data_IF_283807250593
#
_entry.id   IF_283807250593
#
_cell.length_a   1.000
_cell.length_b   1.000
_cell.length_c   1.000
_cell.angle_alpha   90.00
_cell.angle_beta   90.00
_cell.angle_gamma   90.00
#
_symmetry.space_group_name_H-M   'P 1'
#
loop_
_entity.id
_entity.type
_entity.pdbx_description
1 polymer ?
#
# COMPACT_ATOMS: atom_id res chain seq x y z
N UNK A 1 0.15 -20.72 -15.62
CA UNK A 1 -0.84 -19.71 -16.22
C UNK A 1 -0.74 -18.41 -15.72
N UNK A 2 0.19 -17.88 -16.74
CA UNK A 2 0.77 -16.26 -16.41
C UNK A 2 -0.53 -15.46 -15.92
N UNK A 3 -0.66 -14.91 -14.50
CA UNK A 3 -1.62 -13.72 -14.00
C UNK A 3 -1.01 -12.41 -15.09
N UNK A 4 -2.01 -11.99 -15.72
CA UNK A 4 -2.08 -10.65 -16.60
C UNK A 4 -2.28 -9.70 -15.47
N UNK A 5 -0.58 -9.42 -15.11
CA UNK A 5 -0.39 -7.93 -14.07
C UNK A 5 -1.59 -6.99 -14.96
N UNK A 6 -2.57 -6.32 -14.55
CA UNK A 6 -3.68 -5.46 -15.25
C UNK A 6 -2.66 -4.26 -15.13
N UNK A 7 -1.38 -3.81 -16.31
CA UNK A 7 -1.27 -2.41 -16.19
C UNK A 7 -2.48 -1.49 -15.73
N UNK A 8 -2.19 -0.77 -14.50
CA UNK A 8 -3.43 0.36 -14.44
C UNK A 8 -3.24 1.37 -14.89
N UNK A 9 -4.11 1.87 -16.01
CA UNK A 9 -4.36 2.42 -16.95
C UNK A 9 -3.92 3.86 -16.20
N UNK A 10 -3.56 4.85 -16.75
CA UNK A 10 -3.00 6.12 -16.49
C UNK A 10 -4.00 7.16 -16.15
N UNK A 11 -5.26 6.96 -16.64
CA UNK A 11 -6.55 7.23 -16.26
C UNK A 11 -7.39 6.51 -15.06
N UNK A 12 -7.01 5.75 -14.79
CA UNK A 12 -7.30 5.22 -13.53
C UNK A 12 -6.21 5.81 -12.17
N UNK A 13 -5.73 6.29 -12.40
CA UNK A 13 -4.84 7.26 -11.22
C UNK A 13 -5.69 8.72 -10.85
N UNK A 14 -6.76 9.20 -11.62
CA UNK A 14 -7.56 10.43 -11.39
C UNK A 14 -8.50 9.94 -10.96
N UNK A 15 -9.30 8.44 -11.26
CA UNK A 15 -10.63 7.47 -11.07
C UNK A 15 -10.19 6.91 -10.03
N UNK A 16 -9.67 7.46 -8.42
CA UNK A 16 -9.81 6.46 -7.37
C UNK A 16 -10.29 7.64 -6.11
N UNK A 17 -11.38 6.13 -5.19
CA UNK A 17 -11.41 7.25 -3.89
C UNK A 17 -10.66 5.89 -2.97
N UNK A 18 -10.95 6.69 -1.87
CA UNK A 18 -10.57 5.71 -0.32
C UNK A 18 -11.74 5.79 0.22
N UNK A 19 -11.88 4.41 0.76
CA UNK A 19 -12.78 4.33 1.88
C UNK A 19 -12.18 3.81 3.11
N UNK A 20 -12.00 4.35 4.22
CA UNK A 20 -11.55 3.99 5.31
C UNK A 20 -12.57 3.90 6.50
N UNK A 21 -12.02 2.22 6.58
CA UNK A 21 -13.53 1.19 7.38
C UNK A 21 -13.51 1.38 8.43
N UNK A 22 -12.32 1.48 9.38
CA UNK A 22 -12.20 1.23 11.03
C UNK A 22 -11.36 1.75 10.81
N UNK A 23 -10.79 2.34 12.34
CA UNK A 23 -9.55 2.50 13.35
C UNK A 23 -9.43 1.39 14.42
N UNK A 24 -10.04 0.21 14.31
CA UNK A 24 -8.83 -1.17 14.65
C UNK A 24 -8.07 -1.57 13.85
N UNK A 25 -7.03 -2.31 14.36
CA UNK A 25 -5.76 -2.92 13.93
C UNK A 25 -5.41 -3.78 14.70
N UNK A 26 -4.64 -5.10 14.12
CA UNK A 26 -4.14 -5.80 15.04
C UNK A 26 -2.22 -5.64 15.46
N UNK A 27 -2.13 -4.51 14.59
CA UNK A 27 -1.11 -4.19 14.82
C UNK A 27 -0.81 -2.64 15.58
N UNK A 28 0.10 -2.30 16.43
CA UNK A 28 0.45 -1.46 17.42
C UNK A 28 1.81 -0.04 16.85
N UNK A 29 1.69 0.18 15.78
CA UNK A 29 2.54 0.57 15.00
C UNK A 29 3.22 1.85 16.09
N UNK A 30 4.50 2.61 16.25
CA UNK A 30 5.08 3.12 17.60
C UNK A 30 4.83 4.56 16.79
N UNK A 31 4.67 4.58 15.41
CA UNK A 31 4.01 5.79 14.48
C UNK A 31 2.71 5.96 14.38
N UNK A 32 1.72 5.19 14.72
CA UNK A 32 0.31 4.95 13.71
C UNK A 32 -0.24 5.87 14.58
N UNK A 33 -1.10 6.45 14.66
CA UNK A 33 -1.93 7.61 15.44
C UNK A 33 -3.63 7.37 14.66
N UNK A 34 -3.81 6.19 13.69
CA UNK A 34 -4.83 6.26 13.27
C UNK A 34 -5.91 5.77 14.45
N UNK A 35 -5.62 5.00 15.51
CA UNK A 35 -6.72 4.43 16.85
C UNK A 35 -7.43 5.80 16.99
N UNK A 36 -6.44 7.34 17.34
CA UNK A 36 -7.24 8.28 17.81
C UNK A 36 -8.58 8.85 16.70
N UNK A 37 -8.60 8.09 15.61
CA UNK A 37 -9.39 9.05 14.72
C UNK A 37 -11.08 8.27 14.77
N UNK A 38 -11.60 9.13 14.25
CA UNK A 38 -13.39 8.83 13.87
C UNK A 38 -13.52 7.80 12.57
N UNK A 39 -13.45 6.13 13.00
CA UNK A 39 -14.26 5.70 11.47
C UNK A 39 -15.21 5.87 11.48
N UNK A 40 -15.41 5.83 10.21
CA UNK A 40 -17.03 5.32 9.38
C UNK A 40 -17.50 3.96 10.28
N UNK A 41 -18.92 4.11 10.98
CA UNK A 41 -19.46 3.29 11.73
C UNK A 41 -19.69 1.80 11.00
N UNK A 42 -19.20 0.93 10.77
CA UNK A 42 -19.20 0.08 9.85
C UNK A 42 -20.74 -0.46 9.24
N UNK A 43 -21.39 -0.44 10.52
CA UNK A 43 -23.06 -1.06 10.51
C UNK A 43 -23.84 -0.04 9.28
N UNK A 44 -23.30 1.63 9.80
CA UNK A 44 -24.00 2.09 8.59
C UNK A 44 -23.34 2.17 7.32
N UNK A 45 -22.47 1.54 6.53
CA UNK A 45 -22.01 1.54 5.47
C UNK A 45 -23.05 0.32 5.05
N UNK A 46 -23.11 -0.94 5.64
CA UNK A 46 -23.88 -1.52 4.82
C UNK A 46 -25.24 -1.66 5.06
N UNK A 47 -25.62 -0.80 5.65
CA UNK A 47 -27.23 -0.41 5.37
C UNK A 47 -27.54 0.62 3.90
N UNK A 48 -26.13 1.32 4.04
CA UNK A 48 -26.14 2.33 2.52
C UNK A 48 -26.09 1.56 1.71
N UNK A 49 -25.84 0.19 1.51
CA UNK A 49 -25.21 -0.85 0.57
C UNK A 49 -26.46 -1.42 -0.04
N UNK A 50 -27.18 -1.68 1.09
CA UNK A 50 -28.39 -2.18 0.92
C UNK A 50 -30.30 -1.31 0.64
N UNK A 51 -29.68 -0.17 1.01
CA UNK A 51 -30.50 0.82 0.39
C UNK A 51 -30.31 1.01 -0.79
N UNK A 52 -29.43 1.03 -1.25
CA UNK A 52 -29.02 1.35 -2.54
C UNK A 52 -28.68 2.68 -2.96
N UNK A 53 -27.96 3.72 -1.71
CA UNK A 53 -27.74 5.01 -1.08
C UNK A 53 -26.31 5.21 -2.19
N UNK A 54 -25.59 4.43 -1.69
CA UNK A 54 -24.49 4.33 -1.83
C UNK A 54 -23.45 4.94 -2.75
N UNK A 55 -23.73 5.01 -4.01
CA UNK A 55 -23.58 5.96 -5.02
C UNK A 55 -23.78 7.57 -5.31
N UNK A 56 -24.63 7.88 -4.25
CA UNK A 56 -25.43 9.18 -3.47
C UNK A 56 -24.66 9.18 -3.04
N UNK A 57 -24.10 8.64 -1.86
CA UNK A 57 -22.97 9.24 -0.19
C UNK A 57 -21.58 9.15 -0.93
N UNK A 58 -21.20 8.42 -1.55
CA UNK A 58 -19.16 7.83 -1.91
C UNK A 58 -19.39 8.71 -3.33
N UNK A 59 -18.59 8.94 -4.31
CA UNK A 59 -18.39 9.14 -5.67
C UNK A 59 -17.87 7.96 -6.54
N UNK A 60 -18.76 7.85 -7.48
CA UNK A 60 -18.30 6.24 -8.37
C UNK A 60 -17.04 6.64 -9.30
N UNK A 61 -16.03 5.69 -8.48
CA UNK A 61 -14.66 5.74 -8.99
C UNK A 61 -14.38 4.51 -9.71
N UNK A 62 -13.44 4.59 -10.85
CA UNK A 62 -12.80 3.18 -10.77
C UNK A 62 -12.03 2.41 -10.04
N UNK A 63 -11.85 2.89 -9.01
CA UNK A 63 -10.56 2.25 -8.31
C UNK A 63 -11.27 2.58 -6.82
N UNK A 64 -10.98 1.53 -5.89
CA UNK A 64 -11.55 2.01 -4.70
C UNK A 64 -10.77 1.17 -3.87
N UNK A 65 -9.86 2.17 -3.14
CA UNK A 65 -9.09 2.15 -1.85
C UNK A 65 -9.67 1.64 -0.58
N UNK A 66 -9.52 0.35 -0.17
CA UNK A 66 -10.18 0.01 0.92
C UNK A 66 -8.59 0.11 2.15
N UNK A 67 -9.24 0.97 3.14
CA UNK A 67 -8.19 1.21 4.04
C UNK A 67 -8.62 1.59 5.77
N UNK A 68 -8.05 1.11 6.55
CA UNK A 68 -8.08 1.51 7.96
C UNK A 68 -6.87 1.67 8.81
N UNK A 69 -7.70 1.00 9.73
CA UNK A 69 -6.36 0.30 11.30
C UNK A 69 -6.01 -0.77 10.35
N UNK A 70 -6.28 -1.74 10.20
CA UNK A 70 -7.01 -3.32 9.50
C UNK A 70 -8.29 -3.39 8.76
N UNK A 71 -8.32 -3.13 7.42
CA UNK A 71 -9.92 -3.43 7.29
C UNK A 71 -10.17 -4.79 7.16
N UNK A 72 -9.58 -5.79 7.72
CA UNK A 72 -9.79 -6.97 8.25
C UNK A 72 -10.26 -7.45 9.18
N UNK A 73 -10.15 -6.29 10.09
CA UNK A 73 -10.63 -6.43 11.32
C UNK A 73 -12.51 -5.73 11.20
N UNK A 74 -12.85 -4.96 10.26
CA UNK A 74 -14.17 -5.34 10.41
C UNK A 74 -14.98 -6.31 9.75
N UNK A 75 -15.91 -7.29 10.33
CA UNK A 75 -16.54 -8.17 9.95
C UNK A 75 -17.42 -7.88 8.54
N UNK A 76 -17.67 -6.89 8.62
CA UNK A 76 -18.83 -6.46 6.87
C UNK A 76 -17.37 -6.32 6.28
N UNK A 77 -16.13 -5.85 5.91
CA UNK A 77 -15.64 -5.77 4.99
C UNK A 77 -15.57 -6.52 3.54
N UNK A 78 -16.02 -8.32 3.88
CA UNK A 78 -16.01 -9.09 3.05
C UNK A 78 -17.35 -8.65 1.95
N UNK A 79 -18.72 -8.29 2.60
CA UNK A 79 -19.32 -7.92 1.79
C UNK A 79 -19.46 -6.54 1.17
N UNK A 80 -18.46 -5.97 1.85
CA UNK A 80 -18.59 -4.21 1.01
C UNK A 80 -17.03 -4.35 -0.38
N UNK A 81 -16.19 -5.26 0.06
CA UNK A 81 -14.86 -5.89 -1.27
C UNK A 81 -16.25 -6.02 -2.56
N UNK A 82 -17.09 -6.89 -2.26
CA UNK A 82 -18.12 -8.04 -2.95
C UNK A 82 -18.75 -7.27 -3.75
N UNK A 83 -19.66 -6.29 -2.73
CA UNK A 83 -20.58 -5.00 -3.49
C UNK A 83 -19.51 -4.00 -4.60
N UNK A 84 -18.28 -4.04 -4.33
CA UNK A 84 -17.77 -3.34 -5.11
C UNK A 84 -17.14 -3.56 -6.26
N UNK A 85 -16.67 -5.00 -6.01
CA UNK A 85 -16.48 -5.92 -7.25
C UNK A 85 -17.39 -6.02 -8.20
N UNK A 86 -18.44 -6.59 -7.92
CA UNK A 86 -19.79 -6.65 -8.64
C UNK A 86 -20.38 -4.78 -9.41
N UNK A 87 -20.34 -3.90 -8.92
CA UNK A 87 -19.99 -2.76 -9.65
C UNK A 87 -19.03 -2.33 -10.09
N UNK A 88 -18.45 -3.68 -10.73
CA UNK A 88 -16.89 -3.54 -11.46
C UNK A 88 -16.23 -2.18 -11.18
N UNK A 89 -15.53 -2.21 -9.82
CA UNK A 89 -14.94 -1.26 -9.49
C UNK A 89 -13.93 -2.14 -9.10
N UNK A 90 -12.48 -1.57 -9.42
CA UNK A 90 -11.16 -2.06 -9.23
C UNK A 90 -10.97 -1.90 -7.52
N UNK A 91 -10.77 -3.10 -6.65
CA UNK A 91 -10.91 -3.12 -5.21
C UNK A 91 -9.24 -3.11 -4.65
N UNK A 92 -9.18 -2.25 -4.05
CA UNK A 92 -7.22 -2.50 -3.05
C UNK A 92 -7.52 -2.24 -2.18
N UNK A 93 -7.17 -3.44 -1.03
CA UNK A 93 -6.86 -3.73 -0.21
C UNK A 93 -5.46 -3.59 0.80
N UNK A 94 -5.57 -2.56 1.54
CA UNK A 94 -4.24 -2.30 2.23
C UNK A 94 -4.39 -2.76 4.06
N UNK A 95 -3.64 -3.62 3.79
CA UNK A 95 -3.68 -4.65 5.24
C UNK A 95 -2.40 -4.52 5.46
N UNK A 96 -2.16 -5.18 6.75
CA UNK A 96 -1.11 -5.91 7.77
C UNK A 96 -1.27 -7.45 7.39
N UNK A 97 -2.49 -7.93 7.01
CA UNK A 97 -2.17 -9.35 6.69
C UNK A 97 -3.18 -10.60 7.65
N UNK A 98 -3.51 -9.40 8.93
CA UNK A 98 -4.44 -10.22 9.42
C UNK A 98 -5.57 -11.05 8.95
N UNK A 99 -6.28 -11.96 8.83
CA UNK A 99 -7.28 -12.29 8.03
C UNK A 99 -8.37 -13.51 9.12
N UNK A 100 -9.30 -12.94 9.29
CA UNK A 100 -10.07 -14.02 9.92
C UNK A 100 -10.70 -15.10 9.72
N UNK A 101 -10.93 -16.42 10.34
CA UNK A 101 -10.81 -17.78 9.37
C UNK A 101 -12.06 -17.66 8.57
N UNK A 102 -13.45 -16.87 8.87
CA UNK A 102 -14.15 -16.79 8.13
C UNK A 102 -14.22 -15.97 6.84
N UNK A 103 -13.41 -14.68 6.93
CA UNK A 103 -13.71 -14.59 5.88
C UNK A 103 -12.75 -15.04 4.58
N UNK A 104 -12.27 -16.42 4.42
CA UNK A 104 -11.35 -16.59 3.88
C UNK A 104 -11.64 -17.06 2.70
N UNK A 105 -12.52 -17.18 2.29
CA UNK A 105 -12.28 -17.57 0.44
C UNK A 105 -12.93 -16.63 -0.56
N UNK A 106 -14.08 -16.32 -0.29
CA UNK A 106 -14.75 -15.30 -1.28
C UNK A 106 -14.84 -13.98 -1.76
N UNK A 107 -14.25 -13.27 -0.29
CA UNK A 107 -14.20 -11.96 -0.38
C UNK A 107 -12.78 -11.51 -1.10
N UNK A 108 -11.78 -12.63 -0.87
CA UNK A 108 -10.47 -12.71 -1.57
C UNK A 108 -10.33 -12.79 -2.60
N UNK A 109 -10.96 -13.46 -3.53
CA UNK A 109 -11.15 -13.21 -5.29
C UNK A 109 -11.59 -12.28 -5.23
N UNK A 110 -12.34 -11.12 -4.99
CA UNK A 110 -12.55 -10.13 -4.98
C UNK A 110 -12.16 -8.92 -4.92
N UNK A 111 -10.55 -9.10 -4.82
CA UNK A 111 -9.42 -8.11 -4.44
C UNK A 111 -9.11 -8.09 -5.94
N UNK A 112 -8.48 -7.11 -6.17
CA UNK A 112 -7.87 -6.80 -7.54
C UNK A 112 -6.18 -7.15 -7.18
N UNK A 113 -6.38 -6.28 -6.51
CA UNK A 113 -4.62 -5.71 -5.61
C UNK A 113 -4.81 -6.09 -4.46
N UNK A 114 -3.93 -6.60 -3.62
CA UNK A 114 -3.75 -6.98 -1.67
C UNK A 114 -2.85 -6.14 -1.92
N UNK A 115 -2.37 -5.29 -1.35
CA UNK A 115 -1.90 -4.42 -0.78
C UNK A 115 -0.49 -5.23 0.69
N UNK A 116 0.00 -5.78 0.98
CA UNK A 116 0.83 -6.19 2.54
C UNK A 116 1.35 -5.27 2.99
N UNK A 117 1.16 -4.89 4.11
CA UNK A 117 2.17 -4.13 4.59
C UNK A 117 3.40 -5.08 4.92
N UNK A 118 4.54 -4.38 4.46
CA UNK A 118 5.83 -4.78 4.88
C UNK A 118 7.11 -4.00 5.40
N UNK A 119 6.88 -3.62 6.88
CA UNK A 119 7.40 -2.91 7.38
C UNK A 119 9.23 -2.89 7.43
N UNK A 120 9.60 -3.73 7.39
CA UNK A 120 11.06 -4.48 7.61
C UNK A 120 11.34 -5.86 7.10
N UNK A 121 12.88 -6.61 6.69
CA UNK A 121 12.94 -7.46 6.87
C UNK A 121 13.70 -8.19 7.64
N UNK A 122 13.97 -7.87 8.90
CA UNK A 122 14.54 -8.50 9.71
C UNK A 122 13.25 -8.13 10.74
N UNK A 123 13.44 -9.42 11.30
CA UNK A 123 12.21 -10.08 12.37
C UNK A 123 12.54 -8.91 14.02
N UNK A 124 13.78 -8.41 14.19
CA UNK A 124 13.92 -7.49 15.35
C UNK A 124 12.78 -6.06 14.84
N UNK A 125 13.66 -5.71 13.65
CA UNK A 125 12.74 -4.56 12.91
C UNK A 125 11.21 -4.85 13.12
N UNK A 126 10.69 -5.55 12.35
CA UNK A 126 9.87 -5.97 12.16
C UNK A 126 8.65 -5.98 13.43
N UNK A 127 8.97 -6.68 14.40
CA UNK A 127 8.94 -6.12 15.48
C UNK A 127 8.43 -5.17 16.53
N UNK A 128 9.20 -4.88 16.27
CA UNK A 128 9.66 -3.16 17.00
C UNK A 128 8.65 -2.19 16.29
N UNK A 129 8.83 -2.06 14.92
CA UNK A 129 7.42 -1.58 13.82
C UNK A 129 6.36 -1.33 14.08
N UNK A 130 5.95 -3.12 14.34
CA UNK A 130 4.56 -2.94 14.43
C UNK A 130 4.03 -3.47 15.78
N UNK A 131 4.53 -3.34 16.84
CA UNK A 131 4.61 -3.52 18.28
C UNK A 131 3.91 -5.24 18.53
N UNK A 132 3.13 -5.81 17.45
CA UNK A 132 2.60 -7.36 17.87
C UNK A 132 2.68 -8.19 16.97
N UNK A 133 3.24 -7.40 15.67
CA UNK A 133 3.13 -8.48 14.22
C UNK A 133 4.83 -9.12 14.56
N UNK A 134 4.71 -10.46 13.60
CA UNK A 134 6.31 -10.91 13.62
C UNK A 134 6.65 -11.39 12.15
N UNK A 135 7.82 -11.44 11.77
CA UNK A 135 7.79 -11.90 10.52
C UNK A 135 7.58 -13.40 10.13
N UNK A 136 7.64 -13.93 10.83
CA UNK A 136 7.07 -15.38 11.20
C UNK A 136 5.23 -15.68 10.35
N UNK A 137 4.51 -14.56 11.27
CA UNK A 137 3.26 -14.74 11.07
C UNK A 137 3.15 -14.03 9.51
N UNK A 138 3.86 -13.01 9.09
CA UNK A 138 4.02 -12.44 7.67
C UNK A 138 4.38 -13.02 6.50
N UNK A 139 5.39 -13.93 6.77
CA UNK A 139 5.59 -15.05 6.10
C UNK A 139 4.47 -16.40 5.56
N UNK A 140 4.23 -16.99 6.70
CA UNK A 140 2.98 -17.94 6.73
C UNK A 140 1.72 -17.40 5.91
N UNK A 141 0.97 -15.90 6.67
CA UNK A 141 0.20 -15.19 5.56
C UNK A 141 0.79 -15.31 4.14
N UNK A 142 1.99 -14.79 3.74
CA UNK A 142 2.00 -14.31 2.27
C UNK A 142 1.77 -16.00 1.42
N UNK A 143 2.40 -16.78 1.99
CA UNK A 143 2.58 -18.12 1.65
C UNK A 143 0.95 -19.05 1.33
N UNK A 144 0.01 -18.57 2.40
CA UNK A 144 -1.79 -18.95 2.63
C UNK A 144 -1.74 -17.99 1.21
N UNK A 145 -1.66 -16.37 1.10
CA UNK A 145 -2.34 -15.76 -0.17
C UNK A 145 -1.83 -16.03 -1.61
N UNK A 146 -0.98 -16.77 -1.38
CA UNK A 146 0.16 -17.16 -2.53
C UNK A 146 -0.35 -18.10 -3.09
N UNK A 147 -0.94 -19.11 -2.13
CA UNK A 147 -1.43 -20.64 -2.44
C UNK A 147 -3.14 -20.01 -2.51
N UNK A 148 -4.04 -19.30 -2.51
CA UNK A 148 -5.01 -18.96 -2.75
C UNK A 148 -4.51 -18.05 -4.29
N UNK A 149 -3.78 -17.97 -4.90
CA UNK A 149 -3.49 -17.15 -5.67
C UNK A 149 -4.04 -15.88 -5.70
N UNK A 150 -4.16 -15.18 -4.79
CA UNK A 150 -4.29 -13.84 -4.49
C UNK A 150 -2.82 -12.85 -5.01
N UNK A 151 -3.50 -12.01 -6.13
CA UNK A 151 -2.57 -10.63 -6.49
C UNK A 151 -1.88 -9.56 -5.33
N UNK A 152 -0.94 -10.20 -4.60
CA UNK A 152 -0.03 -9.89 -3.22
C UNK A 152 0.98 -8.58 -4.20
N UNK A 153 0.91 -7.49 -3.38
CA UNK A 153 1.82 -6.08 -3.75
C UNK A 153 2.43 -6.50 -2.18
N UNK A 154 4.02 -6.31 -2.37
CA UNK A 154 4.68 -6.26 -0.77
C UNK A 154 4.60 -4.28 -0.79
N UNK A 155 4.17 -3.52 -0.01
CA UNK A 155 3.86 -2.46 0.11
C UNK A 155 5.70 -2.25 1.49
N UNK A 156 6.24 -1.24 0.82
CA UNK A 156 7.38 -1.01 2.02
C UNK A 156 7.67 0.16 2.26
N UNK A 157 7.52 0.93 3.45
CA UNK A 157 8.16 2.67 3.75
C UNK A 157 9.55 2.52 3.58
N UNK A 158 10.33 3.28 2.58
CA UNK A 158 11.69 3.36 3.01
C UNK A 158 12.11 4.44 4.09
N UNK A 159 12.79 4.14 5.13
CA UNK A 159 13.23 5.22 5.76
C UNK A 159 14.57 5.43 5.84
N UNK A 160 15.18 6.72 6.72
CA UNK A 160 16.76 6.58 6.36
C UNK A 160 17.53 5.77 7.15
N UNK A 161 16.85 5.09 7.91
CA UNK A 161 17.35 3.81 8.73
C UNK A 161 17.33 2.58 7.92
N UNK A 162 16.24 2.07 7.49
CA UNK A 162 16.41 0.72 6.36
C UNK A 162 16.59 1.21 5.33
N UNK A 163 16.58 2.04 4.49
CA UNK A 163 17.63 2.44 3.30
C UNK A 163 18.44 1.61 2.77
N UNK A 164 19.35 0.80 4.29
CA UNK A 164 20.54 0.16 3.56
C UNK A 164 19.68 -1.93 3.42
N UNK A 165 18.53 -1.56 3.61
CA UNK A 165 17.35 -2.93 3.68
C UNK A 165 17.43 -3.24 2.05
N UNK A 166 17.16 -2.01 1.33
CA UNK A 166 16.43 -2.32 0.09
C UNK A 166 16.79 -3.64 -0.84
N UNK A 167 18.30 -3.56 -0.76
CA UNK A 167 18.91 -5.30 -1.84
C UNK A 167 17.74 -6.63 -0.69
N UNK A 168 17.83 -6.56 -0.02
CA UNK A 168 17.16 -7.53 0.93
C UNK A 168 15.80 -7.83 0.62
N UNK A 169 14.70 -6.82 1.09
CA UNK A 169 13.75 -6.47 0.91
C UNK A 169 13.24 -6.54 -0.73
N UNK A 170 13.96 -6.40 -1.78
CA UNK A 170 13.83 -6.92 -3.01
C UNK A 170 14.15 -8.18 -3.44
N UNK A 171 15.23 -9.07 -2.88
CA UNK A 171 15.33 -10.30 -3.15
C UNK A 171 14.60 -11.28 -2.23
N UNK A 172 13.96 -10.79 -0.93
CA UNK A 172 12.49 -11.07 -0.70
C UNK A 172 11.59 -11.36 -1.73
N UNK A 173 10.98 -10.24 -2.10
CA UNK A 173 9.81 -9.68 -3.16
C UNK A 173 9.98 -10.51 -4.47
N UNK A 174 11.24 -10.61 -4.42
CA UNK A 174 11.56 -11.87 -5.80
C UNK A 174 11.42 -12.81 -5.38
N UNK A 175 12.02 -13.43 -4.53
CA UNK A 175 12.10 -15.08 -4.00
C UNK A 175 10.68 -15.38 -4.35
N UNK A 176 9.52 -14.56 -3.54
CA UNK A 176 8.41 -14.85 -3.34
C UNK A 176 7.43 -14.77 -4.80
N UNK A 177 7.84 -14.07 -5.59
CA UNK A 177 7.23 -13.24 -6.81
C UNK A 177 6.22 -12.58 -7.17
N UNK A 178 6.03 -11.92 -5.98
CA UNK A 178 5.12 -10.56 -5.93
C UNK A 178 6.11 -9.39 -6.38
N UNK A 179 4.92 -8.33 -6.49
CA UNK A 179 5.25 -6.75 -7.24
C UNK A 179 5.73 -6.68 -5.93
N UNK A 180 6.52 -5.43 -5.74
CA UNK A 180 7.50 -4.69 -4.54
C UNK A 180 6.98 -3.21 -5.09
N UNK A 181 6.24 -2.75 -3.82
CA UNK A 181 6.14 -0.70 -4.06
C UNK A 181 6.71 -0.30 -2.79
N UNK A 182 7.32 0.40 -3.00
CA UNK A 182 8.27 1.18 -2.68
C UNK A 182 7.66 2.64 -2.55
N UNK A 183 7.93 3.12 -0.96
CA UNK A 183 7.52 4.45 -1.01
C UNK A 183 8.26 5.24 -0.11
N UNK A 184 8.55 6.39 -0.16
CA UNK A 184 9.61 7.41 0.73
C UNK A 184 9.34 8.29 0.51
N UNK A 185 9.66 9.33 2.11
CA UNK A 185 9.32 10.55 2.08
C UNK A 185 10.34 11.32 1.48
N UNK A 186 10.43 12.40 0.18
CA UNK A 186 11.52 13.40 0.04
C UNK A 186 11.74 14.31 0.24
N UNK A 187 11.15 14.95 1.84
CA UNK A 187 11.66 15.43 2.86
C UNK A 187 12.81 14.92 3.98
N UNK A 188 12.41 13.54 3.98
CA UNK A 188 13.78 13.17 5.06
C UNK A 188 14.97 13.20 4.59
N UNK A 189 16.02 13.22 5.44
CA UNK A 189 17.44 13.35 5.73
C UNK A 189 18.08 12.55 4.78
N UNK A 190 17.67 12.16 3.57
CA UNK A 190 18.57 11.02 2.88
C UNK A 190 20.00 11.64 2.48
N UNK A 191 21.20 10.76 2.90
CA UNK A 191 22.25 11.11 2.14
C UNK A 191 22.14 10.59 0.67
N UNK A 192 23.45 11.75 0.34
CA UNK A 192 23.42 11.21 -1.16
C UNK A 192 23.25 9.95 -2.07
N UNK A 193 24.20 8.74 -1.26
CA UNK A 193 24.05 7.29 -1.03
C UNK A 193 23.07 6.79 -1.42
N UNK A 194 22.17 6.88 -0.34
CA UNK A 194 20.90 6.42 -0.10
C UNK A 194 19.40 6.76 -0.83
N UNK A 195 19.60 7.69 -1.90
CA UNK A 195 19.27 8.77 -2.97
C UNK A 195 19.65 8.17 -3.89
N UNK A 196 20.83 7.78 -4.25
CA UNK A 196 21.20 6.90 -5.68
C UNK A 196 20.74 5.83 -5.44
N UNK A 197 20.85 4.89 -3.91
CA UNK A 197 20.22 3.90 -4.03
C UNK A 197 18.40 3.32 -4.21
N UNK A 198 18.10 4.68 -3.83
CA UNK A 198 16.08 4.51 -4.03
C UNK A 198 15.96 5.10 -5.20
N UNK A 199 16.78 5.50 -6.07
CA UNK A 199 17.07 5.93 -7.38
C UNK A 199 17.00 4.74 -8.08
N UNK A 200 17.76 3.92 -7.80
CA UNK A 200 18.21 2.46 -8.50
C UNK A 200 16.88 1.97 -9.16
N UNK A 201 16.08 1.55 -7.84
CA UNK A 201 14.84 0.71 -7.92
C UNK A 201 13.86 1.62 -8.85
N UNK A 202 13.74 2.62 -8.87
CA UNK A 202 12.84 2.64 -10.54
C UNK A 202 13.39 2.59 -11.60
N UNK A 203 14.29 1.90 -11.94
CA UNK A 203 14.66 1.05 -12.98
C UNK A 203 14.44 -0.72 -12.83
N UNK A 204 13.96 -1.14 -11.50
CA UNK A 204 14.01 -2.31 -11.20
C UNK A 204 12.75 -2.95 -11.88
N UNK A 205 12.43 -4.27 -12.66
CA UNK A 205 11.05 -4.63 -13.23
C UNK A 205 10.60 -4.94 -11.85
N UNK A 206 9.07 -5.12 -11.94
CA UNK A 206 8.20 -5.18 -10.66
C UNK A 206 8.47 -4.45 -9.35
N UNK A 207 9.32 -3.40 -9.55
CA UNK A 207 8.96 -2.60 -8.35
C UNK A 207 8.81 -1.39 -8.87
N UNK A 208 7.72 -1.02 -7.80
CA UNK A 208 6.91 0.76 -8.25
C UNK A 208 7.82 1.75 -7.31
N UNK A 209 8.17 2.68 -7.33
CA UNK A 209 8.52 3.50 -6.64
C UNK A 209 7.57 4.65 -6.55
N UNK A 210 7.50 5.35 -4.83
CA UNK A 210 6.81 6.39 -5.17
C UNK A 210 7.41 7.02 -4.05
N UNK A 211 7.51 8.79 -4.38
CA UNK A 211 7.32 9.73 -3.60
C UNK A 211 6.06 10.18 -2.85
N UNK A 212 6.12 9.77 -1.17
CA UNK A 212 4.77 10.39 -0.58
C UNK A 212 5.28 11.38 0.40
N UNK A 213 4.49 12.30 0.51
CA UNK A 213 4.51 13.15 1.35
C UNK A 213 3.17 13.07 2.35
N UNK A 214 3.54 12.54 3.42
CA UNK A 214 2.46 12.12 4.51
C UNK A 214 1.39 13.51 4.32
N UNK A 215 0.20 13.11 4.35
CA UNK A 215 -0.77 13.90 4.90
C UNK A 215 -0.38 14.12 6.69
N UNK A 216 -0.75 15.21 7.29
CA UNK A 216 -1.02 15.14 8.99
C UNK A 216 -2.35 14.47 9.23
N UNK A 217 -2.84 14.18 8.17
CA UNK A 217 -3.98 13.36 8.74
C UNK A 217 -3.75 12.03 7.98
N UNK A 218 -3.06 11.27 7.53
CA UNK A 218 -2.63 9.42 7.78
C UNK A 218 -1.53 9.67 7.90
N UNK A 219 -1.00 9.13 9.34
CA UNK A 219 0.21 8.41 9.78
C UNK A 219 -0.09 6.97 9.60
N UNK A 220 -0.52 6.19 8.91
CA UNK A 220 -0.65 4.90 8.73
C UNK A 220 0.28 4.59 7.64
N UNK A 221 1.67 4.12 7.81
CA UNK A 221 2.87 4.21 6.90
C UNK A 221 2.29 2.52 5.89
N UNK A 222 1.22 1.92 6.34
CA UNK A 222 0.75 0.57 5.48
C UNK A 222 -0.11 1.72 4.74
N UNK A 223 -0.20 2.39 4.57
CA UNK A 223 -1.01 3.08 3.24
C UNK A 223 -0.51 4.54 3.22
N UNK A 224 0.54 4.57 1.69
CA UNK A 224 1.06 5.85 1.24
C UNK A 224 -0.23 7.60 0.85
N UNK A 225 -1.62 7.06 1.13
CA UNK A 225 -2.42 7.57 0.38
C UNK A 225 -2.36 8.13 -1.01
N UNK A 226 -3.27 9.21 -1.08
CA UNK A 226 -3.36 10.06 -2.24
C UNK A 226 -1.90 9.96 -3.00
N UNK A 227 -0.63 10.29 -2.13
CA UNK A 227 0.47 10.42 -3.05
C UNK A 227 0.82 10.08 -3.58
N UNK A 228 0.28 8.44 -3.96
CA UNK A 228 0.87 7.81 -5.42
C UNK A 228 0.36 8.43 -6.52
N UNK A 229 -0.52 9.55 -6.84
CA UNK A 229 -1.21 9.91 -7.97
C UNK A 229 0.27 10.92 -9.08
N UNK A 230 1.84 11.08 -8.31
CA UNK A 230 2.04 11.91 -9.18
C UNK A 230 3.53 10.93 -9.66
N UNK A 231 3.02 10.37 -10.96
CA UNK A 231 4.29 10.23 -12.05
C UNK A 231 4.19 11.57 -12.79
N UNK A 232 4.12 12.76 -12.53
CA UNK A 232 4.51 13.96 -12.82
C UNK A 232 5.80 14.79 -12.03
N UNK A 233 5.68 13.56 -10.68
CA UNK A 233 6.81 14.48 -9.74
C UNK A 233 8.40 13.73 -10.16
N UNK A 234 8.11 12.34 -10.93
CA UNK A 234 9.47 11.64 -11.14
C UNK A 234 10.33 12.61 -12.66
N UNK A 235 8.93 13.03 -13.24
CA UNK A 235 9.73 12.99 -14.63
C UNK A 235 10.20 14.51 -14.37
N UNK A 236 9.16 15.85 -13.26
CA UNK A 236 10.05 16.66 -12.94
C UNK A 236 11.29 16.86 -12.37
N UNK A 237 11.61 15.88 -11.44
CA UNK A 237 12.88 15.50 -10.80
C UNK A 237 13.82 15.02 -11.43
N UNK A 238 13.94 13.81 -12.40
CA UNK A 238 14.54 13.76 -13.58
C UNK A 238 15.14 14.35 -14.24
N UNK A 239 14.10 15.34 -14.64
CA UNK A 239 14.66 16.67 -15.39
C UNK A 239 15.00 17.74 -14.62
N UNK A 240 14.88 18.30 -13.69
CA UNK A 240 15.61 19.37 -12.59
C UNK A 240 17.18 18.63 -12.36
N UNK A 241 17.30 16.67 -12.20
CA UNK A 241 18.51 16.71 -11.75
C UNK A 241 19.40 16.45 -12.78
N UNK A 242 18.70 16.36 -13.71
CA UNK A 242 19.55 16.10 -15.18
C UNK A 242 19.73 17.61 -15.32
N UNK A 243 19.54 18.98 -15.39
CA UNK A 243 19.59 20.41 -15.39
C UNK A 243 20.78 20.52 -14.15
N UNK A 244 20.56 19.99 -13.27
CA UNK A 244 21.44 20.73 -12.09
C UNK A 244 22.93 19.98 -12.23
N UNK A 245 22.91 18.41 -12.43
CA UNK A 245 23.80 17.79 -13.21
C UNK A 245 24.64 18.66 -14.16
N UNK A 246 24.26 19.46 -15.43
CA UNK A 246 24.50 20.01 -16.21
C UNK A 246 25.33 21.19 -15.45
N UNK A 247 24.63 21.80 -14.75
CA UNK A 247 25.58 23.38 -13.95
C UNK A 247 26.37 22.54 -13.65
N UNK A 248 26.34 21.77 -12.83
CA UNK A 248 27.61 21.54 -12.24
C UNK A 248 28.99 21.06 -12.80
N UNK A 249 28.55 20.39 -14.45
CA UNK A 249 29.61 20.43 -15.30
C UNK A 249 30.20 21.82 -15.77
N UNK A 250 29.85 22.40 -16.28
CA UNK A 250 29.73 24.26 -16.97
C UNK A 250 30.64 25.30 -15.63
N UNK A 251 30.66 24.75 -14.56
CA UNK A 251 31.52 25.68 -13.59
C UNK A 251 32.65 25.18 -12.96
N UNK A 252 33.63 24.08 -13.85
CA UNK A 252 34.69 23.68 -13.26
C UNK A 252 35.25 24.14 -14.59
#
# INVERSE_FOLDING_TARGET
>A
MVIKASKISFLSLFSQFTLRLTTECTYRCSFCNLWKKPAIAANQLVEVIKSGDFFSMFPKKKVFNIVGGDPFCLDSVGYIITYLAQQKCKVRCWTNGYFPIDLMTSSLTSISELYLYFPAFNAEDFAMITGYGSMADFEQTLDYLRGEKVNVILNHPIKVDTVSQLPDIYAFAYKHNCKLLLHYNPKDNFSAEARMAIHHFFKVKNVEVYPTIPSQDMMCEAYPGTGIQKKSYIIYNTWRESINGVYNKITL
#
